data_IF_808358223954
#
_entry.id   IF_808358223954
#
_cell.length_a   1.000
_cell.length_b   1.000
_cell.length_c   1.000
_cell.angle_alpha   90.00
_cell.angle_beta   90.00
_cell.angle_gamma   90.00
#
_symmetry.space_group_name_H-M   'P 1'
#
loop_
_entity.id
_entity.type
_entity.pdbx_description
1 polymer ?
#
# COMPACT_ATOMS: atom_id res chain seq x y z
N UNK A 1 -33.68 -38.34 -17.50
CA UNK A 1 -32.36 -37.86 -17.30
C UNK A 1 -31.58 -38.06 -15.80
N UNK A 2 -32.53 -37.85 -14.75
CA UNK A 2 -32.19 -37.83 -13.57
C UNK A 2 -31.22 -38.66 -12.65
N UNK A 3 -31.58 -40.27 -13.26
CA UNK A 3 -30.65 -41.17 -12.49
C UNK A 3 -29.36 -41.30 -12.37
N UNK A 4 -28.88 -40.81 -13.49
CA UNK A 4 -27.43 -40.68 -14.46
C UNK A 4 -27.01 -39.43 -13.25
N UNK A 5 -27.54 -38.22 -13.39
CA UNK A 5 -27.03 -37.13 -12.66
C UNK A 5 -27.12 -37.21 -11.24
N UNK A 6 -28.07 -37.89 -10.44
CA UNK A 6 -28.27 -38.49 -8.81
C UNK A 6 -26.59 -39.67 -8.61
N UNK A 7 -26.67 -40.14 -9.76
CA UNK A 7 -25.18 -41.44 -9.21
C UNK A 7 -24.31 -41.10 -9.89
N UNK A 8 -24.04 -39.64 -10.14
CA UNK A 8 -23.04 -38.73 -10.56
C UNK A 8 -22.18 -37.98 -8.81
N UNK A 9 -24.00 -37.15 -8.52
CA UNK A 9 -23.70 -36.64 -7.11
C UNK A 9 -23.79 -37.76 -6.24
N UNK A 10 -24.09 -38.46 -6.04
CA UNK A 10 -23.33 -39.55 -5.06
C UNK A 10 -22.09 -39.99 -5.28
N UNK A 11 -21.45 -40.19 -6.11
CA UNK A 11 -19.80 -40.23 -6.15
C UNK A 11 -18.93 -39.37 -6.29
N UNK A 12 -19.21 -38.49 -6.67
CA UNK A 12 -18.58 -37.00 -6.78
C UNK A 12 -18.81 -36.37 -4.90
N UNK A 13 -19.69 -36.81 -3.89
CA UNK A 13 -20.01 -36.58 -2.41
C UNK A 13 -18.71 -36.44 -1.84
N UNK A 14 -18.09 -37.83 -1.40
CA UNK A 14 -17.08 -38.34 -1.06
C UNK A 14 -15.46 -37.21 -1.45
N UNK A 15 -15.50 -37.28 -2.74
CA UNK A 15 -14.52 -36.22 -3.83
C UNK A 15 -15.05 -34.91 -3.25
N UNK A 16 -16.12 -33.92 -3.00
CA UNK A 16 -15.96 -32.68 -3.25
C UNK A 16 -15.83 -32.74 -0.83
N UNK A 17 -15.92 -33.64 -0.49
CA UNK A 17 -15.40 -33.45 0.50
C UNK A 17 -14.36 -33.37 0.84
N UNK A 18 -13.25 -34.23 -0.17
CA UNK A 18 -12.14 -34.02 0.27
C UNK A 18 -11.12 -33.10 -0.07
N UNK A 19 -12.03 -32.33 -1.51
CA UNK A 19 -11.25 -31.06 -2.09
C UNK A 19 -11.75 -30.19 -1.35
N UNK A 20 -12.92 -29.88 -0.23
CA UNK A 20 -12.85 -28.81 0.64
C UNK A 20 -11.95 -29.00 1.55
N UNK A 21 -11.84 -29.97 1.95
CA UNK A 21 -11.12 -30.29 3.23
C UNK A 21 -9.55 -29.74 3.05
N UNK A 22 -8.88 -30.07 1.76
CA UNK A 22 -7.63 -29.97 0.66
C UNK A 22 -7.77 -28.05 0.80
N UNK A 23 -8.82 -27.54 0.27
CA UNK A 23 -8.72 -26.25 -0.06
C UNK A 23 -8.58 -25.59 1.33
N UNK A 24 -9.93 -25.73 2.49
CA UNK A 24 -9.45 -25.54 3.91
C UNK A 24 -8.07 -25.61 4.47
N UNK A 25 -7.56 -26.44 4.42
CA UNK A 25 -6.14 -26.84 4.85
C UNK A 25 -5.18 -26.12 4.22
N UNK A 26 -4.86 -25.54 2.79
CA UNK A 26 -4.15 -25.53 2.30
C UNK A 26 -4.17 -23.77 3.26
N UNK A 27 -5.63 -23.13 2.67
CA UNK A 27 -5.74 -21.62 3.55
C UNK A 27 -5.05 -21.64 4.75
N UNK A 28 -5.69 -22.77 5.74
CA UNK A 28 -4.55 -22.54 7.08
C UNK A 28 -3.25 -22.86 6.80
N UNK A 29 -2.61 -23.58 6.18
CA UNK A 29 -1.61 -23.44 6.10
C UNK A 29 -0.74 -22.14 5.52
N UNK A 30 -1.10 -21.41 4.39
CA UNK A 30 -0.84 -19.83 3.92
C UNK A 30 -1.29 -18.86 5.01
N UNK A 31 -2.11 -19.35 5.95
CA UNK A 31 -2.61 -18.36 6.77
C UNK A 31 -1.72 -18.32 7.83
N UNK A 32 -1.10 -19.25 8.27
CA UNK A 32 -0.53 -19.97 9.23
C UNK A 32 1.03 -19.10 8.79
N UNK A 33 1.44 -18.97 7.57
CA UNK A 33 2.49 -18.56 7.51
C UNK A 33 2.48 -16.95 7.63
N UNK A 34 1.34 -16.80 7.28
CA UNK A 34 0.75 -14.81 6.92
C UNK A 34 1.22 -14.39 8.30
N UNK A 35 0.22 -14.82 9.63
CA UNK A 35 0.10 -14.36 10.75
C UNK A 35 1.28 -14.64 11.50
N UNK A 36 2.34 -15.59 11.20
CA UNK A 36 3.47 -15.79 11.70
C UNK A 36 4.80 -14.67 11.03
N UNK A 37 4.38 -14.00 9.99
CA UNK A 37 5.26 -13.10 10.04
C UNK A 37 4.75 -11.37 10.21
N UNK A 38 3.27 -11.65 11.30
CA UNK A 38 2.93 -10.70 11.80
C UNK A 38 2.92 -10.52 12.85
N UNK A 39 3.51 -11.25 13.18
CA UNK A 39 3.23 -11.46 14.94
C UNK A 39 4.42 -11.70 16.07
N UNK A 40 4.92 -10.37 16.61
CA UNK A 40 6.04 -10.51 17.65
C UNK A 40 5.40 -10.82 19.02
N UNK A 41 6.72 -11.85 19.28
CA UNK A 41 6.70 -12.11 20.74
C UNK A 41 7.87 -13.35 20.59
N UNK A 42 7.85 -13.98 21.76
CA UNK A 42 8.27 -15.60 21.61
C UNK A 42 7.99 -16.16 20.72
N UNK A 43 8.88 -17.18 20.56
CA UNK A 43 8.78 -18.00 19.34
C UNK A 43 7.92 -19.20 19.79
N UNK A 44 7.02 -19.48 20.70
CA UNK A 44 6.27 -20.54 21.67
C UNK A 44 5.03 -19.41 21.33
N UNK A 45 4.81 -18.56 21.79
CA UNK A 45 3.52 -17.46 21.59
C UNK A 45 3.09 -17.17 19.84
N UNK A 46 4.32 -16.84 19.34
CA UNK A 46 3.78 -16.71 17.75
C UNK A 46 3.42 -17.83 17.30
N UNK A 47 4.12 -19.01 17.43
CA UNK A 47 3.77 -20.51 17.65
C UNK A 47 2.33 -21.23 17.41
N UNK A 48 2.01 -20.70 18.63
CA UNK A 48 0.66 -21.16 18.92
C UNK A 48 -0.24 -19.82 18.77
N UNK A 49 -0.34 -18.98 18.43
CA UNK A 49 -1.03 -17.64 18.27
C UNK A 49 -1.19 -18.17 16.93
N UNK A 50 -0.49 -18.63 16.08
CA UNK A 50 -0.47 -18.89 14.21
C UNK A 50 -0.90 -19.83 13.62
N UNK A 51 -0.97 -20.83 15.10
CA UNK A 51 -2.02 -22.36 15.16
C UNK A 51 -3.30 -22.24 15.23
N UNK A 52 -3.62 -21.39 16.52
CA UNK A 52 -4.99 -21.65 16.74
C UNK A 52 -5.65 -20.82 15.71
N UNK A 53 -5.06 -19.25 15.17
CA UNK A 53 -5.54 -18.48 14.16
C UNK A 53 -5.87 -19.27 13.06
N UNK A 54 -4.83 -20.08 12.54
CA UNK A 54 -5.03 -20.66 11.48
C UNK A 54 -6.02 -21.69 11.29
N UNK A 55 -5.88 -22.55 12.45
CA UNK A 55 -7.16 -23.76 12.87
C UNK A 55 -8.75 -23.28 12.61
N UNK A 56 -8.63 -22.22 13.05
CA UNK A 56 -10.04 -21.18 13.61
C UNK A 56 -10.80 -20.67 11.91
N UNK A 57 -9.48 -20.17 10.84
CA UNK A 57 -9.65 -19.72 10.06
C UNK A 57 -10.40 -21.47 8.84
N UNK A 58 -9.36 -21.84 9.04
CA UNK A 58 -9.63 -23.75 8.21
C UNK A 58 -10.71 -24.00 8.54
N UNK A 59 -11.71 -24.02 10.17
CA UNK A 59 -12.41 -24.73 10.41
C UNK A 59 -13.63 -23.94 9.88
N UNK A 60 -13.62 -22.47 9.84
CA UNK A 60 -14.37 -21.91 9.26
C UNK A 60 -14.92 -21.87 8.06
N UNK A 61 -13.73 -21.61 7.02
CA UNK A 61 -13.71 -21.74 5.50
C UNK A 61 -14.49 -23.29 5.66
N UNK A 62 -14.19 -23.73 5.58
CA UNK A 62 -14.20 -25.92 5.54
C UNK A 62 -16.18 -25.83 5.94
N UNK A 63 -16.12 -25.27 7.36
CA UNK A 63 -17.54 -24.92 7.20
C UNK A 63 -18.54 -24.20 6.47
N UNK A 64 -18.56 -23.28 6.56
CA UNK A 64 -19.18 -22.26 5.60
C UNK A 64 -19.64 -22.94 4.63
N UNK A 65 -18.10 -23.10 3.56
CA UNK A 65 -18.66 -23.76 2.20
C UNK A 65 -19.63 -24.92 2.57
N UNK A 66 -19.31 -26.07 3.51
CA UNK A 66 -20.09 -27.21 3.96
C UNK A 66 -21.61 -26.83 4.10
N UNK A 67 -21.88 -25.80 4.88
CA UNK A 67 -23.22 -25.28 5.23
C UNK A 67 -23.88 -25.34 4.12
N UNK A 68 -23.15 -24.08 2.72
CA UNK A 68 -23.57 -23.76 1.78
C UNK A 68 -23.97 -24.53 0.82
N UNK A 69 -23.06 -25.85 0.48
CA UNK A 69 -23.28 -26.94 -0.35
C UNK A 69 -24.38 -27.62 -0.41
N UNK A 70 -24.44 -28.11 1.59
CA UNK A 70 -25.73 -29.19 2.26
C UNK A 70 -26.86 -28.29 1.59
N UNK A 71 -27.03 -27.06 2.11
CA UNK A 71 -28.71 -26.24 2.22
C UNK A 71 -28.68 -25.59 0.58
N UNK A 72 -27.81 -25.12 -0.01
CA UNK A 72 -28.22 -23.79 -1.28
C UNK A 72 -28.87 -24.44 -2.44
N UNK A 73 -28.14 -26.26 -2.77
CA UNK A 73 -28.87 -26.58 -4.04
C UNK A 73 -30.39 -26.81 -3.52
N UNK A 74 -30.49 -27.33 -2.27
CA UNK A 74 -31.92 -27.97 -1.67
C UNK A 74 -33.07 -26.66 -1.52
N UNK A 75 -32.80 -25.52 -1.53
CA UNK A 75 -33.58 -24.69 -1.14
C UNK A 75 -34.57 -24.02 -2.35
N UNK A 76 -35.81 -24.83 -2.23
CA UNK A 76 -36.94 -24.28 -3.44
C UNK A 76 -37.28 -23.42 -3.64
N UNK A 77 -37.66 -22.34 -2.24
CA UNK A 77 -38.18 -21.05 -2.28
C UNK A 77 -37.48 -19.75 -3.14
N UNK A 78 -37.84 -18.96 -4.09
CA UNK A 78 -37.01 -18.19 -4.57
C UNK A 78 -36.66 -16.66 -3.88
N UNK A 79 -37.47 -16.22 -2.95
CA UNK A 79 -36.70 -15.67 -1.74
C UNK A 79 -35.40 -15.74 -1.20
N UNK A 80 -36.15 -17.29 -0.18
CA UNK A 80 -35.19 -17.69 0.61
C UNK A 80 -33.33 -18.03 -0.38
N UNK A 81 -33.56 -18.70 -1.47
CA UNK A 81 -32.56 -18.92 -2.61
C UNK A 81 -32.11 -17.73 -2.61
N UNK A 82 -32.25 -16.72 -2.83
CA UNK A 82 -31.59 -15.13 -3.03
C UNK A 82 -31.05 -14.98 -1.54
N UNK A 83 -31.68 -14.99 -0.24
CA UNK A 83 -30.99 -14.62 1.05
C UNK A 83 -29.70 -15.61 0.98
N UNK A 84 -30.03 -16.64 0.61
CA UNK A 84 -28.63 -17.94 0.61
C UNK A 84 -27.62 -16.99 -0.37
N UNK A 85 -27.87 -16.79 -1.75
CA UNK A 85 -26.85 -16.13 -2.24
C UNK A 85 -26.43 -15.11 -1.73
N UNK A 86 -26.80 -14.00 -1.35
CA UNK A 86 -26.59 -12.86 -0.76
C UNK A 86 -26.10 -13.15 0.94
N UNK A 87 -25.93 -14.22 1.36
CA UNK A 87 -24.87 -15.40 2.28
C UNK A 87 -23.77 -15.19 2.10
N UNK A 88 -23.86 -15.92 0.71
CA UNK A 88 -22.62 -16.30 0.41
C UNK A 88 -21.58 -15.86 -0.16
N UNK A 89 -22.11 -14.31 -0.78
CA UNK A 89 -21.93 -13.54 -0.87
C UNK A 89 -20.73 -12.60 0.19
N UNK A 90 -21.67 -12.11 1.18
CA UNK A 90 -21.32 -11.76 2.45
C UNK A 90 -19.96 -12.52 3.10
N UNK A 91 -20.25 -13.78 3.28
CA UNK A 91 -19.07 -14.71 3.63
C UNK A 91 -18.17 -14.77 2.89
N UNK A 92 -18.16 -14.83 1.60
CA UNK A 92 -17.15 -14.99 0.61
C UNK A 92 -16.14 -13.85 1.22
N UNK A 93 -16.91 -12.24 1.35
CA UNK A 93 -16.05 -10.99 1.47
C UNK A 93 -15.08 -11.47 3.02
N UNK A 94 -15.99 -11.77 3.66
CA UNK A 94 -15.44 -12.28 5.05
C UNK A 94 -14.20 -12.98 5.16
N UNK A 95 -14.35 -13.88 4.49
CA UNK A 95 -13.04 -14.95 3.84
C UNK A 95 -11.79 -14.47 3.37
N UNK A 96 -12.18 -13.26 1.84
CA UNK A 96 -10.98 -12.28 1.42
C UNK A 96 -10.45 -11.71 2.83
N UNK A 97 -11.61 -11.30 3.29
CA UNK A 97 -10.81 -10.20 4.29
C UNK A 97 -9.94 -11.03 5.46
N UNK A 98 -10.05 -11.95 5.81
CA UNK A 98 -9.78 -12.84 6.86
C UNK A 98 -8.72 -13.57 6.70
N UNK A 99 -8.22 -13.84 5.13
CA UNK A 99 -7.57 -14.46 4.41
C UNK A 99 -6.37 -14.63 3.35
N UNK A 100 -7.09 -14.24 2.47
CA UNK A 100 -6.73 -14.19 1.19
C UNK A 100 -5.50 -13.09 1.23
N UNK A 101 -5.40 -11.82 1.68
CA UNK A 101 -4.01 -11.13 1.78
C UNK A 101 -3.06 -11.98 2.47
N UNK A 102 -3.30 -12.61 3.61
CA UNK A 102 -2.12 -13.23 4.38
C UNK A 102 -1.96 -14.35 3.77
N UNK A 103 -2.78 -15.02 3.17
CA UNK A 103 -2.10 -16.47 1.62
C UNK A 103 -1.55 -15.59 0.47
N UNK A 104 -1.27 -14.09 -0.07
CA UNK A 104 -0.78 -13.65 -0.70
C UNK A 104 0.67 -12.98 -0.23
N UNK A 105 0.48 -12.69 1.35
CA UNK A 105 1.78 -12.46 1.58
C UNK A 105 2.42 -14.04 1.95
N UNK A 106 1.75 -14.75 2.10
CA UNK A 106 2.62 -16.37 2.31
C UNK A 106 2.98 -16.71 1.00
N UNK A 107 2.60 -16.21 0.14
CA UNK A 107 2.87 -16.92 -1.31
C UNK A 107 4.34 -15.86 -2.29
N UNK A 108 4.15 -14.60 -1.97
CA UNK A 108 4.58 -13.59 -2.77
C UNK A 108 5.87 -12.51 -1.69
N UNK A 109 5.70 -12.62 -0.06
CA UNK A 109 6.15 -11.78 0.67
C UNK A 109 7.68 -11.52 0.43
N UNK A 110 8.36 -12.49 0.70
CA UNK A 110 9.47 -12.17 0.41
C UNK A 110 9.79 -11.63 -0.99
N UNK A 111 9.44 -12.02 -2.12
CA UNK A 111 9.29 -10.92 -3.11
C UNK A 111 9.02 -9.54 -2.98
N UNK A 112 7.86 -9.13 -2.85
CA UNK A 112 7.75 -8.31 -2.28
C UNK A 112 8.48 -7.18 -1.80
N UNK A 113 8.88 -7.91 -0.41
CA UNK A 113 10.13 -7.25 0.15
C UNK A 113 11.80 -6.95 -0.71
N UNK A 114 11.72 -7.78 -1.74
CA UNK A 114 12.77 -7.63 -2.62
C UNK A 114 12.24 -6.37 -3.33
N UNK A 115 11.63 -6.69 -3.80
CA UNK A 115 10.87 -5.43 -4.78
C UNK A 115 10.82 -4.14 -4.35
N UNK A 116 10.88 -4.36 -2.71
CA UNK A 116 10.78 -2.77 -1.64
C UNK A 116 12.53 -2.15 -1.41
N UNK A 117 13.16 -3.61 -1.26
CA UNK A 117 14.79 -3.24 -1.64
C UNK A 117 15.21 -2.82 -2.45
N UNK A 118 15.15 -2.84 -3.77
CA UNK A 118 15.14 -2.95 -5.13
C UNK A 118 15.08 -1.25 -5.61
N UNK A 119 13.65 -0.96 -5.33
CA UNK A 119 13.09 0.21 -5.46
C UNK A 119 13.39 0.93 -4.50
N UNK A 120 14.59 1.09 -3.48
CA UNK A 120 14.99 1.41 -2.78
C UNK A 120 16.32 1.86 -2.76
N UNK A 121 16.70 0.83 -3.29
CA UNK A 121 18.57 0.95 -3.38
C UNK A 121 18.15 1.87 -4.58
N UNK A 122 17.53 1.83 -5.97
CA UNK A 122 17.45 2.66 -6.87
C UNK A 122 17.21 4.50 -6.81
N UNK A 123 16.76 4.54 -5.40
CA UNK A 123 16.50 6.07 -5.01
C UNK A 123 17.76 6.46 -4.54
N UNK A 124 17.90 5.13 -3.29
CA UNK A 124 19.44 5.48 -2.95
C UNK A 124 20.70 5.71 -3.79
N UNK A 125 20.93 5.10 -5.25
CA UNK A 125 21.48 5.09 -6.19
C UNK A 125 21.20 7.08 -6.83
N UNK A 126 20.15 7.39 -7.27
CA UNK A 126 20.13 8.52 -7.49
C UNK A 126 20.55 9.57 -6.82
N UNK A 127 20.26 9.47 -5.53
CA UNK A 127 20.19 10.61 -4.33
C UNK A 127 21.85 10.64 -4.06
N UNK A 128 22.84 9.81 -4.04
CA UNK A 128 23.94 9.30 -4.29
C UNK A 128 24.51 10.35 -5.30
N UNK A 129 24.32 9.88 -6.63
CA UNK A 129 24.91 10.33 -7.88
C UNK A 129 24.48 12.31 -7.65
N UNK A 130 23.43 12.51 -7.48
CA UNK A 130 22.38 13.86 -7.19
C UNK A 130 23.74 14.76 -6.40
N UNK A 131 23.78 13.98 -4.92
CA UNK A 131 25.23 14.37 -3.65
C UNK A 131 26.34 14.62 -4.45
N UNK A 132 26.78 13.80 -5.31
CA UNK A 132 28.58 13.70 -5.86
C UNK A 132 28.51 14.57 -7.17
N UNK A 133 27.39 14.95 -7.67
CA UNK A 133 27.29 15.88 -8.97
C UNK A 133 27.18 17.26 -8.44
N UNK A 134 26.33 17.46 -6.93
CA UNK A 134 26.55 19.03 -6.88
C UNK A 134 27.88 19.02 -6.07
N UNK A 135 28.69 18.46 -5.05
CA UNK A 135 30.05 18.14 -4.60
C UNK A 135 30.66 18.66 -5.81
N UNK A 136 31.11 17.93 -7.08
CA UNK A 136 31.85 18.24 -8.33
C UNK A 136 31.62 19.68 -8.87
N UNK A 137 30.52 19.95 -8.61
CA UNK A 137 30.04 21.53 -9.51
C UNK A 137 30.80 22.42 -8.78
N UNK A 138 31.43 22.43 -7.57
CA UNK A 138 32.28 23.18 -7.00
C UNK A 138 33.63 23.17 -7.07
N UNK A 139 34.23 22.04 -7.80
CA UNK A 139 35.64 21.80 -8.29
C UNK A 139 35.54 22.36 -9.79
N UNK A 140 34.51 22.42 -10.35
CA UNK A 140 34.16 23.42 -12.09
C UNK A 140 35.07 25.00 -11.69
N UNK A 141 34.91 25.39 -10.50
CA UNK A 141 35.72 27.03 -10.12
C UNK A 141 36.63 26.63 -9.90
N UNK A 142 37.48 25.43 -9.73
CA UNK A 142 39.12 25.60 -9.80
C UNK A 142 39.87 26.48 -10.53
N UNK A 143 39.48 26.32 -12.42
CA UNK A 143 40.09 27.02 -13.14
C UNK A 143 40.32 28.40 -13.22
N UNK A 144 39.25 28.93 -12.36
CA UNK A 144 39.10 30.06 -12.95
C UNK A 144 39.42 31.11 -11.34
N UNK A 145 39.43 30.20 -10.10
CA UNK A 145 39.86 30.47 -9.01
C UNK A 145 41.49 30.64 -9.30
N UNK A 146 42.19 29.61 -10.00
CA UNK A 146 43.77 29.44 -10.06
C UNK A 146 44.04 30.91 -11.65
N UNK A 147 42.84 30.90 -12.12
CA UNK A 147 43.03 31.91 -13.35
C UNK A 147 43.36 33.39 -12.57
N UNK A 148 42.25 33.84 -11.71
CA UNK A 148 42.24 34.98 -10.72
C UNK A 148 43.40 35.15 -10.17
N UNK A 149 43.99 33.88 -9.32
CA UNK A 149 44.81 34.14 -8.64
C UNK A 149 46.22 34.96 -9.17
N UNK A 150 46.39 33.81 -10.51
CA UNK A 150 47.30 33.87 -11.32
C UNK A 150 47.51 35.59 -11.76
N UNK A 151 46.30 36.00 -12.36
CA UNK A 151 45.86 37.77 -12.77
C UNK A 151 46.92 38.49 -11.62
N UNK A 152 45.87 38.35 -10.31
CA UNK A 152 46.69 39.27 -8.97
C UNK A 152 48.34 39.02 -8.92
N UNK A 153 48.60 37.98 -8.88
CA UNK A 153 49.75 38.11 -8.67
C UNK A 153 50.84 38.55 -9.80
N UNK A 154 50.55 38.23 -11.10
CA UNK A 154 50.95 39.24 -11.84
C UNK A 154 51.02 40.45 -12.16
N UNK A 155 50.14 41.20 -11.73
CA UNK A 155 49.85 42.21 -11.20
C UNK A 155 50.41 43.17 -10.14
N UNK A 156 50.56 42.34 -9.12
CA UNK A 156 51.39 42.58 -8.02
C UNK A 156 52.98 43.05 -8.35
N UNK A 157 53.52 41.50 -8.97
CA UNK A 157 54.71 41.62 -9.42
C UNK A 157 55.38 42.51 -10.61
N UNK A 158 54.33 42.96 -11.83
CA UNK A 158 54.41 44.13 -12.58
C UNK A 158 54.51 45.25 -11.79
N UNK A 159 53.58 45.62 -10.85
CA UNK A 159 53.46 46.99 -10.21
C UNK A 159 55.03 47.11 -9.47
N UNK A 160 55.10 46.03 -8.53
CA UNK A 160 56.54 46.19 -7.74
C UNK A 160 57.67 46.65 -8.64
N UNK A 161 58.31 45.82 -9.51
CA UNK A 161 59.27 45.72 -10.71
C UNK A 161 59.10 47.11 -11.34
N UNK A 162 58.19 47.53 -11.22
CA UNK A 162 58.31 49.07 -12.75
C UNK A 162 56.91 49.56 -12.44
N UNK A 163 56.05 50.00 -11.74
CA UNK A 163 55.06 51.14 -11.52
C UNK A 163 54.14 51.00 -11.97
N UNK A 164 53.69 49.88 -13.34
CA UNK A 164 53.41 50.24 -14.61
C UNK A 164 51.69 50.74 -14.09
N UNK A 165 51.41 50.38 -13.05
CA UNK A 165 49.86 51.04 -12.88
C UNK A 165 49.88 52.47 -11.58
N UNK A 166 51.10 52.53 -11.09
CA UNK A 166 50.78 53.79 -10.20
C UNK A 166 51.84 54.84 -10.49
N UNK A 167 52.48 54.48 -11.46
CA UNK A 167 53.62 55.18 -12.14
C UNK A 167 55.06 55.53 -11.34
N UNK A 168 54.98 54.20 -9.88
CA UNK A 168 56.01 54.25 -9.02
C UNK A 168 56.59 53.13 -8.65
N UNK A 169 56.99 52.51 -8.53
CA UNK A 169 57.61 51.26 -8.49
C UNK A 169 58.25 50.98 -7.36
N UNK A 170 57.50 50.08 -6.34
CA UNK A 170 57.38 49.55 -4.96
C UNK A 170 56.95 48.79 -4.39
N UNK A 171 56.46 48.64 -2.88
CA UNK A 171 55.70 47.48 -1.85
C UNK A 171 54.88 48.47 -1.76
N UNK A 172 53.87 49.15 -2.78
CA UNK A 172 52.74 50.60 -2.16
C UNK A 172 51.44 49.49 -2.10
N UNK A 173 50.66 50.24 -1.11
CA UNK A 173 49.47 49.32 -1.14
C UNK A 173 48.69 48.92 -2.01
N UNK A 174 48.79 49.17 -3.65
CA UNK A 174 48.11 48.67 -4.22
C UNK A 174 49.06 47.00 -4.68
N UNK A 175 50.13 47.05 -4.53
CA UNK A 175 51.07 45.76 -4.47
C UNK A 175 50.86 44.93 -3.12
N UNK A 176 50.22 45.40 -2.07
CA UNK A 176 50.01 44.40 -0.53
C UNK A 176 48.30 43.78 -1.15
N UNK A 177 47.93 44.61 -1.22
CA UNK A 177 46.19 44.45 -1.20
C UNK A 177 46.04 43.01 -2.62
N UNK A 178 47.08 43.78 -3.70
CA UNK A 178 46.72 42.73 -5.20
C UNK A 178 47.69 40.80 -4.27
N UNK A 179 48.97 40.99 -3.58
CA UNK A 179 49.84 39.91 -3.28
C UNK A 179 48.46 39.29 -2.43
N UNK A 180 47.61 40.33 -0.99
CA UNK A 180 46.97 39.68 -0.30
C UNK A 180 45.50 38.70 -1.09
N UNK A 181 45.37 39.33 -2.11
CA UNK A 181 44.03 38.99 -3.13
C UNK A 181 44.49 37.58 -4.14
N UNK A 182 45.77 37.28 -4.32
CA UNK A 182 46.32 36.53 -4.88
C UNK A 182 46.55 35.22 -3.80
N UNK A 183 47.03 35.76 -2.90
CA UNK A 183 46.98 34.58 -1.13
C UNK A 183 45.79 33.81 -1.19
N UNK A 184 44.48 34.78 -1.00
CA UNK A 184 43.44 34.22 -0.76
C UNK A 184 42.82 33.35 -1.15
N UNK A 185 43.07 34.02 -2.68
CA UNK A 185 42.51 32.48 -3.88
C UNK A 185 43.62 31.41 -3.89
N UNK A 186 44.33 31.59 -4.09
CA UNK A 186 45.95 30.11 -3.64
C UNK A 186 44.93 29.22 -2.16
N UNK A 187 45.19 29.95 -1.05
CA UNK A 187 44.18 29.04 -0.10
C UNK A 187 42.99 28.45 -0.30
N UNK A 188 41.89 29.56 -1.01
CA UNK A 188 40.87 28.71 -1.40
C UNK A 188 41.02 27.45 -2.69
N UNK A 189 41.98 27.94 -3.66
CA UNK A 189 42.31 26.95 -4.55
C UNK A 189 42.56 25.56 -3.84
N UNK A 190 43.63 25.67 -2.87
CA UNK A 190 44.15 24.63 -2.28
C UNK A 190 43.16 23.72 -1.22
N UNK A 191 41.99 24.38 -0.96
CA UNK A 191 40.77 23.84 -0.34
C UNK A 191 40.13 23.15 -0.98
N UNK A 192 39.47 23.45 -2.42
CA UNK A 192 38.92 23.09 -3.10
C UNK A 192 39.41 22.11 -3.72
N UNK A 193 41.01 21.76 -4.01
CA UNK A 193 41.66 20.22 -4.56
C UNK A 193 41.50 19.82 -3.45
N UNK A 194 41.87 20.06 -2.01
CA UNK A 194 41.77 18.98 -0.61
C UNK A 194 39.89 18.27 -0.62
N UNK A 195 39.06 18.51 -1.18
CA UNK A 195 37.69 18.64 -0.76
C UNK A 195 37.88 17.47 -1.85
N UNK A 196 38.40 17.20 -3.04
CA UNK A 196 38.48 16.57 -4.17
C UNK A 196 38.63 15.12 -3.65
N UNK A 197 39.28 14.63 -3.14
CA UNK A 197 40.23 13.20 -2.74
C UNK A 197 38.76 13.03 -1.87
N UNK A 198 38.47 14.08 -0.76
CA UNK A 198 37.05 13.61 0.38
C UNK A 198 36.07 12.89 -0.64
N UNK A 199 35.42 14.00 -2.08
CA UNK A 199 34.43 13.76 -2.27
C UNK A 199 34.26 12.45 -2.63
N UNK A 200 36.07 12.20 -3.37
CA UNK A 200 35.94 10.88 -4.28
C UNK A 200 35.70 9.26 -3.10
N UNK A 201 36.28 9.87 -1.86
CA UNK A 201 36.38 8.58 -0.95
C UNK A 201 35.22 8.77 -0.18
N UNK A 202 33.93 9.59 -0.21
CA UNK A 202 32.89 9.87 0.23
C UNK A 202 32.05 8.80 -1.07
N UNK A 203 32.24 9.01 -1.86
CA UNK A 203 31.64 8.52 -3.57
C UNK A 203 31.95 7.16 -3.41
N UNK A 204 33.38 6.17 -3.37
CA UNK A 204 33.65 5.09 -3.77
C UNK A 204 32.99 4.45 -2.04
N UNK A 205 33.37 5.11 -1.04
CA UNK A 205 32.36 4.07 -0.31
C UNK A 205 30.81 4.16 -0.09
N UNK A 206 30.34 5.17 -0.45
CA UNK A 206 28.74 4.72 -0.72
C UNK A 206 28.39 4.25 -1.79
N UNK A 207 29.50 4.03 -2.64
CA UNK A 207 29.00 2.96 -4.11
C UNK A 207 29.46 1.60 -3.30
N UNK A 208 30.17 1.23 -2.63
CA UNK A 208 30.15 0.06 -1.99
C UNK A 208 29.12 0.06 -0.71
N UNK A 209 28.46 0.76 -0.13
CA UNK A 209 27.37 0.13 0.16
C UNK A 209 26.14 0.08 -0.39
N UNK A 210 26.01 1.04 -1.53
CA UNK A 210 24.72 0.81 -2.42
C UNK A 210 25.58 -0.92 -3.45
N UNK A 211 26.45 -1.02 -3.33
CA UNK A 211 26.87 -2.75 -3.61
C UNK A 211 26.65 -3.43 -2.90
N UNK A 212 26.51 -3.26 -1.33
CA UNK A 212 26.12 -4.32 -0.47
C UNK A 212 24.65 -4.39 -0.12
N UNK A 213 23.79 -3.25 -0.63
CA UNK A 213 22.58 -3.12 -0.73
C UNK A 213 21.45 -4.09 -1.59
N UNK A 214 23.05 -4.05 -2.92
CA UNK A 214 22.08 -4.67 -3.89
C UNK A 214 22.46 -6.24 -3.95
N UNK A 215 23.86 -6.59 -2.67
CA UNK A 215 23.69 -8.26 -2.61
C UNK A 215 22.53 -8.64 -1.43
N UNK A 216 22.27 -7.29 -0.28
CA UNK A 216 21.86 -8.32 0.07
C UNK A 216 19.89 -7.98 -0.60
N UNK A 217 19.31 -7.41 -1.38
CA UNK A 217 18.65 -7.07 -2.45
C UNK A 217 18.46 -8.57 -3.16
N UNK A 218 19.38 -8.97 -3.71
CA UNK A 218 19.43 -10.20 -4.75
C UNK A 218 19.59 -11.37 -4.04
N UNK A 219 20.36 -11.62 -2.93
CA UNK A 219 20.92 -12.83 -2.51
C UNK A 219 20.20 -13.58 -1.58
N UNK A 220 20.39 -15.08 -1.05
CA UNK A 220 19.62 -16.45 -0.92
C UNK A 220 19.60 -16.21 0.49
N UNK A 221 18.40 -17.04 1.51
CA UNK A 221 18.43 -16.97 2.90
C UNK A 221 17.54 -15.40 3.11
N UNK A 222 17.11 -15.70 4.45
CA UNK A 222 15.74 -15.37 5.28
C UNK A 222 15.55 -14.41 4.77
N UNK A 223 14.61 -13.22 4.58
CA UNK A 223 14.48 -12.19 3.80
C UNK A 223 14.44 -10.76 5.05
N UNK A 224 14.11 -11.78 6.62
CA UNK A 224 13.77 -10.77 7.29
C UNK A 224 15.07 -10.30 7.62
N UNK A 225 15.98 -11.10 8.17
CA UNK A 225 17.71 -10.55 8.36
C UNK A 225 17.95 -9.96 6.92
N UNK A 226 17.96 -10.06 6.33
CA UNK A 226 18.24 -9.58 4.68
C UNK A 226 17.51 -8.23 4.95
N UNK A 227 16.55 -7.70 5.26
CA UNK A 227 16.01 -6.28 5.20
C UNK A 227 16.46 -5.39 6.64
N UNK A 228 16.79 -6.38 7.77
CA UNK A 228 17.68 -5.96 8.75
C UNK A 228 19.23 -5.51 8.62
N UNK A 229 19.66 -5.76 7.70
CA UNK A 229 20.88 -5.76 7.54
C UNK A 229 20.80 -4.56 6.32
N UNK A 230 20.26 -4.27 5.56
CA UNK A 230 19.95 -3.30 4.21
C UNK A 230 18.98 -1.85 5.70
N UNK A 231 18.46 -2.27 6.05
CA UNK A 231 17.99 -1.45 6.94
C UNK A 231 19.58 -0.40 7.51
N UNK A 232 20.06 -1.61 8.35
CA UNK A 232 21.17 -0.10 8.67
C UNK A 232 22.43 0.00 7.19
N UNK A 233 22.89 -0.37 6.49
CA UNK A 233 23.27 0.06 5.36
C UNK A 233 22.21 1.80 4.65
N UNK A 234 21.07 1.54 4.68
CA UNK A 234 20.24 2.56 4.79
C UNK A 234 20.59 3.69 5.24
N UNK A 235 21.19 3.67 6.98
CA UNK A 235 21.72 4.77 7.23
C UNK A 235 22.97 4.83 7.19
N UNK A 236 24.00 4.06 7.21
CA UNK A 236 25.21 4.52 6.64
C UNK A 236 25.59 5.06 5.02
N UNK A 237 24.35 5.08 4.50
CA UNK A 237 24.60 5.61 3.22
C UNK A 237 23.77 7.03 3.25
N UNK A 238 22.86 7.24 3.83
CA UNK A 238 22.05 8.55 4.37
C UNK A 238 23.38 9.31 4.95
N UNK A 239 23.97 9.07 5.65
CA UNK A 239 25.05 9.65 6.20
C UNK A 239 26.21 10.17 5.40
N UNK A 240 26.64 9.22 4.47
CA UNK A 240 27.84 9.10 3.22
C UNK A 240 27.09 10.47 2.70
N UNK A 241 25.82 10.81 2.03
CA UNK A 241 25.25 11.49 1.20
C UNK A 241 25.37 13.11 1.90
N UNK A 242 25.08 12.79 3.14
CA UNK A 242 24.72 14.23 4.02
C UNK A 242 26.33 14.72 4.07
N UNK A 243 27.27 13.62 4.32
CA UNK A 243 29.07 13.86 4.08
C UNK A 243 29.19 14.42 2.73
N UNK A 244 28.61 14.36 2.30
CA UNK A 244 28.76 14.80 0.26
C UNK A 244 28.24 16.31 0.16
N UNK A 245 26.85 16.71 1.02
CA UNK A 245 26.92 17.78 0.82
C UNK A 245 27.22 18.44 1.83
N UNK A 246 27.60 18.52 2.76
CA UNK A 246 28.86 19.39 3.79
C UNK A 246 29.86 19.40 3.53
N UNK A 247 30.47 18.82 2.24
CA UNK A 247 32.01 18.64 1.52
C UNK A 247 32.01 19.40 0.53
N UNK A 248 30.90 20.18 0.30
CA UNK A 248 30.67 21.16 -0.90
C UNK A 248 31.06 22.71 -0.38
N UNK A 249 32.29 23.24 -1.35
CA UNK A 249 32.83 24.53 -0.95
C UNK A 249 32.29 25.51 -1.60
N UNK A 250 30.96 25.71 -2.16
CA UNK A 250 30.66 26.35 -2.99
C UNK A 250 30.11 27.89 -1.72
N UNK A 251 29.92 27.64 -0.58
CA UNK A 251 29.47 28.37 0.61
C UNK A 251 30.47 29.09 0.70
N UNK A 252 31.45 28.54 0.82
CA UNK A 252 33.01 29.34 0.81
C UNK A 252 33.82 29.82 -0.56
N UNK A 253 33.47 29.40 -1.66
CA UNK A 253 34.14 30.48 -3.07
C UNK A 253 32.96 31.64 -2.90
N UNK A 254 31.98 31.59 -2.54
CA UNK A 254 30.97 32.46 -2.42
C UNK A 254 31.09 33.81 -1.46
N UNK A 255 31.87 33.49 0.17
CA UNK A 255 32.22 34.18 1.18
C UNK A 255 33.41 34.64 0.56
N UNK A 256 34.39 34.36 0.09
CA UNK A 256 35.53 34.67 -0.12
C UNK A 256 35.24 35.57 -1.74
N UNK A 257 34.63 35.18 -2.55
CA UNK A 257 34.38 36.37 -3.54
C UNK A 257 33.61 37.59 -3.35
N UNK A 258 32.48 37.10 -2.33
CA UNK A 258 32.21 38.42 -1.65
C UNK A 258 33.03 39.43 -0.97
N UNK A 259 33.81 38.92 0.10
CA UNK A 259 34.72 39.21 0.72
C UNK A 259 36.08 39.93 -0.12
N UNK A 260 36.45 39.33 -1.28
CA UNK A 260 37.14 40.01 -1.89
C UNK A 260 36.56 41.40 -2.82
N UNK A 261 35.45 41.30 -2.50
CA UNK A 261 34.66 42.81 -3.24
C UNK A 261 34.69 44.19 -2.11
N UNK A 262 34.18 43.79 -0.65
CA UNK A 262 34.21 44.30 0.31
C UNK A 262 35.51 44.97 0.76
N UNK A 263 36.56 43.96 0.84
CA UNK A 263 38.18 44.28 1.47
C UNK A 263 38.77 45.14 0.05
N UNK A 264 38.34 45.57 -0.35
CA UNK A 264 39.21 46.77 -1.78
C UNK A 264 39.25 48.11 -1.11
N UNK A 265 39.84 48.83 -0.23
CA UNK A 265 39.56 50.41 0.27
C UNK A 265 40.81 51.15 -0.85
N UNK A 266 40.07 51.63 -1.69
CA UNK A 266 41.60 52.83 -2.47
C UNK A 266 42.56 53.15 -1.90
N UNK A 267 43.78 52.95 -1.82
CA UNK A 267 44.98 53.67 -1.36
C UNK A 267 44.47 54.89 -1.66
N UNK A 268 44.80 55.76 -0.32
CA UNK A 268 45.16 57.43 -0.78
C UNK A 268 46.53 57.33 -1.82
N UNK A 269 46.34 58.06 -2.86
CA UNK A 269 47.14 58.61 -4.01
C UNK A 269 48.31 59.64 -3.31
N UNK A 270 49.61 59.31 -3.22
CA UNK A 270 51.23 59.56 -2.68
C UNK A 270 51.89 60.64 -3.59
N UNK A 271 51.26 60.85 -4.95
CA UNK A 271 51.67 61.52 -5.72
C UNK A 271 52.51 62.94 -5.32
N UNK A 272 53.55 63.54 -5.65
CA UNK A 272 54.04 64.15 -5.54
C UNK A 272 54.17 65.35 -6.50
N UNK A 273 53.29 65.03 -7.27
CA UNK A 273 52.23 66.24 -8.36
C UNK A 273 50.95 65.74 -8.90
N UNK A 274 50.36 66.76 -8.86
CA UNK A 274 48.87 66.57 -9.33
C UNK A 274 48.34 65.49 -10.02
N UNK A 275 48.99 65.67 -11.38
CA UNK A 275 48.92 64.82 -12.53
C UNK A 275 49.11 63.12 -12.28
N UNK A 276 50.19 63.09 -11.64
CA UNK A 276 50.74 61.29 -11.36
C UNK A 276 49.79 61.06 -9.66
N UNK A 277 49.10 61.51 -9.33
CA UNK A 277 47.70 61.88 -8.03
C UNK A 277 46.42 61.36 -8.81
N UNK A 278 46.46 61.94 -9.96
CA UNK A 278 45.44 61.59 -11.28
C UNK A 278 45.40 60.71 -11.77
N UNK A 279 46.60 60.02 -12.27
CA UNK A 279 46.26 59.05 -12.98
C UNK A 279 46.18 57.69 -11.81
N UNK A 280 47.18 57.92 -10.27
CA UNK A 280 47.14 57.00 -9.89
C UNK A 280 45.68 56.74 -9.14
N UNK A 281 44.86 57.80 -8.90
CA UNK A 281 43.49 57.17 -8.53
C UNK A 281 42.43 56.58 -9.71
N UNK A 282 42.92 57.18 -11.19
CA UNK A 282 42.08 56.40 -12.37
C UNK A 282 42.44 55.28 -12.23
N UNK A 283 43.68 54.87 -12.38
CA UNK A 283 44.56 52.86 -12.23
C UNK A 283 43.52 52.40 -11.12
N UNK A 284 43.84 52.93 -9.88
CA UNK A 284 43.11 52.20 -8.59
C UNK A 284 42.07 52.00 -8.84
N UNK A 285 40.99 53.18 -9.56
CA UNK A 285 39.08 52.74 -9.50
C UNK A 285 39.20 51.66 -11.00
N UNK A 286 40.43 51.71 -11.78
CA UNK A 286 40.00 50.04 -12.94
C UNK A 286 40.34 49.47 -12.29
N UNK A 287 41.75 49.22 -11.24
CA UNK A 287 41.65 47.86 -10.70
C UNK A 287 40.66 47.28 -9.87
N UNK A 288 40.09 48.72 -8.86
CA UNK A 288 39.01 48.13 -8.19
C UNK A 288 37.47 47.50 -8.98
N UNK A 289 37.67 48.48 -10.48
CA UNK A 289 35.92 47.90 -11.03
C UNK A 289 36.34 46.23 -11.62
N UNK A 290 37.68 46.03 -12.00
CA UNK A 290 37.99 44.60 -12.28
C UNK A 290 37.83 43.42 -11.26
N UNK A 291 38.20 43.82 -9.92
CA UNK A 291 38.29 43.12 -8.79
C UNK A 291 36.43 43.01 -8.60
N UNK A 292 35.83 44.19 -8.61
CA UNK A 292 34.52 44.28 -8.10
C UNK A 292 33.70 43.14 -9.75
N UNK A 293 34.25 42.81 -10.95
CA UNK A 293 33.59 42.05 -11.88
C UNK A 293 33.71 40.69 -11.71
N UNK A 294 35.31 40.63 -11.45
CA UNK A 294 36.09 39.16 -11.48
C UNK A 294 35.36 38.35 -9.81
N UNK A 295 35.13 39.26 -8.89
CA UNK A 295 34.43 38.95 -7.81
C UNK A 295 33.02 38.27 -7.97
N UNK A 296 31.90 39.25 -8.45
CA UNK A 296 30.82 38.96 -8.57
C UNK A 296 30.45 37.81 -9.35
N UNK A 297 31.27 37.71 -10.86
CA UNK A 297 30.77 36.59 -11.25
C UNK A 297 31.52 34.96 -10.82
N UNK A 298 32.26 35.13 -10.06
CA UNK A 298 32.56 33.81 -8.90
C UNK A 298 31.72 33.70 -7.72
N UNK A 299 31.17 34.77 -7.49
CA UNK A 299 29.88 34.51 -6.30
C UNK A 299 28.55 33.99 -7.08
N UNK A 300 28.30 34.59 -8.10
CA UNK A 300 27.18 34.30 -9.61
C UNK A 300 27.68 32.62 -9.93
N UNK A 301 28.43 32.16 -10.26
CA UNK A 301 28.97 30.90 -10.40
C UNK A 301 28.76 29.96 -8.97
N UNK A 302 29.08 30.41 -7.91
CA UNK A 302 29.01 29.91 -6.61
C UNK A 302 27.30 29.74 -6.53
N UNK A 303 26.58 31.27 -6.80
CA UNK A 303 25.41 30.74 -6.84
C UNK A 303 24.29 29.83 -7.27
N UNK A 304 25.02 29.81 -8.40
CA UNK A 304 24.24 28.73 -9.30
C UNK A 304 24.00 27.86 -8.84
N UNK A 305 25.61 27.35 -8.44
CA UNK A 305 25.94 25.73 -7.67
C UNK A 305 24.48 25.50 -6.43
N UNK A 306 24.83 26.77 -5.55
CA UNK A 306 23.97 26.73 -4.31
C UNK A 306 22.12 26.58 -4.83
N UNK A 307 22.18 27.41 -5.68
CA UNK A 307 20.52 27.06 -6.02
C UNK A 307 19.96 25.74 -6.59
N UNK A 308 21.01 24.94 -6.72
CA UNK A 308 20.82 23.52 -7.28
C UNK A 308 19.78 23.12 -5.87
N UNK A 309 18.79 21.79 -6.21
CA UNK A 309 17.93 21.20 -5.85
C UNK A 309 18.90 20.41 -4.43
N UNK A 310 19.24 20.52 -3.34
CA UNK A 310 19.36 19.55 -2.28
C UNK A 310 19.15 18.12 -2.16
N UNK A 311 19.62 17.16 -1.82
CA UNK A 311 19.42 16.33 -1.99
C UNK A 311 18.60 15.97 -0.48
N UNK A 312 16.94 15.92 -1.26
CA UNK A 312 16.43 15.19 0.31
C UNK A 312 16.75 13.73 0.82
N UNK A 313 16.69 13.81 1.95
CA UNK A 313 17.30 12.60 2.73
C UNK A 313 16.07 11.49 2.37
N UNK A 314 16.53 10.26 2.12
CA UNK A 314 15.68 9.11 1.10
C UNK A 314 15.67 8.01 2.76
N UNK A 315 14.26 8.27 3.26
CA UNK A 315 14.21 7.29 4.49
C UNK A 315 13.52 5.73 3.79
N UNK A 316 14.16 4.85 4.03
CA UNK A 316 13.49 3.33 4.47
C UNK A 316 12.90 3.25 5.35
N UNK A 317 11.98 2.55 4.98
CA UNK A 317 10.67 2.67 5.87
C UNK A 317 10.70 0.78 5.97
N UNK A 318 10.68 -0.21 7.04
CA UNK A 318 10.90 -1.47 7.40
C UNK A 318 9.22 -1.85 6.72
N UNK A 319 9.02 -2.41 6.10
CA UNK A 319 7.21 -3.17 5.99
C UNK A 319 8.04 -4.59 6.47
N UNK A 320 6.63 -5.33 6.75
CA UNK A 320 5.88 -6.73 6.85
C UNK A 320 5.52 -7.41 5.57
N UNK A 321 5.95 -8.45 5.32
CA UNK A 321 5.70 -9.18 4.31
C UNK A 321 4.38 -9.17 3.76
N UNK A 322 3.35 -8.65 4.67
CA UNK A 322 2.04 -8.48 4.55
C UNK A 322 1.80 -6.78 3.41
N UNK A 323 2.02 -6.41 4.43
CA UNK A 323 2.18 -4.93 3.82
C UNK A 323 2.99 -4.41 2.64
N UNK A 324 4.36 -5.24 2.70
CA UNK A 324 4.88 -5.44 1.42
C UNK A 324 3.85 -6.16 -0.41
N UNK A 325 3.52 -6.84 0.53
CA UNK A 325 2.06 -7.67 -0.80
C UNK A 325 1.08 -6.62 -1.24
N UNK A 326 0.35 -5.52 -0.24
CA UNK A 326 -0.58 -4.92 -0.50
C UNK A 326 -0.18 -3.47 -0.76
N UNK A 327 1.17 -3.13 -0.77
CA UNK A 327 1.69 -1.45 -1.49
C UNK A 327 1.95 -1.66 -2.81
N UNK A 328 3.08 -3.43 -2.93
CA UNK A 328 3.22 -4.02 -4.65
C UNK A 328 2.35 -5.05 -5.12
N UNK A 329 0.98 -4.52 -4.72
CA UNK A 329 -0.53 -6.04 -5.27
C UNK A 329 -0.60 -6.45 -6.40
N UNK A 330 -0.11 -4.92 -7.43
CA UNK A 330 0.26 -4.67 -8.98
C UNK A 330 1.12 -6.00 -9.70
N UNK A 331 2.06 -6.07 -8.84
CA UNK A 331 3.27 -6.60 -9.65
C UNK A 331 3.19 -8.05 -9.04
N UNK A 332 2.56 -8.41 -8.22
CA UNK A 332 2.01 -10.26 -7.38
C UNK A 332 0.39 -10.11 -7.59
N UNK A 333 -0.11 -10.10 -8.74
CA UNK A 333 -1.64 -10.50 -9.47
C UNK A 333 -1.81 -11.57 -9.26
N UNK A 334 -0.78 -12.47 -10.35
CA UNK A 334 -0.96 -13.79 -10.12
C UNK A 334 -0.82 -14.84 -8.59
N UNK A 335 -0.37 -14.21 -7.50
CA UNK A 335 -0.36 -14.58 -6.03
C UNK A 335 -1.61 -14.48 -5.48
N UNK A 336 -2.36 -13.12 -5.69
CA UNK A 336 -3.37 -12.31 -5.69
C UNK A 336 -4.64 -13.26 -6.03
N UNK A 337 -4.58 -13.60 -7.15
CA UNK A 337 -5.27 -14.71 -7.82
C UNK A 337 -5.53 -15.97 -7.37
N UNK A 338 -4.04 -16.38 -7.30
CA UNK A 338 -4.09 -17.68 -6.53
C UNK A 338 -4.51 -17.52 -5.09
N UNK A 339 -4.25 -16.74 -4.09
CA UNK A 339 -4.91 -16.66 -2.57
C UNK A 339 -6.70 -16.49 -2.90
N UNK A 340 -7.04 -15.57 -3.76
CA UNK A 340 -8.60 -15.21 -3.83
C UNK A 340 -9.51 -16.95 -4.49
N UNK A 341 -8.41 -17.16 -5.27
CA UNK A 341 -8.67 -18.57 -6.23
C UNK A 341 -9.26 -19.52 -4.73
N UNK A 342 -7.91 -19.87 -4.18
CA UNK A 342 -8.09 -21.29 -3.19
C UNK A 342 -8.77 -20.92 -2.09
N UNK A 343 -9.26 -19.50 -1.52
CA UNK A 343 -10.44 -19.29 -0.96
C UNK A 343 -12.12 -19.28 -1.13
N UNK A 344 -12.08 -18.95 -2.78
CA UNK A 344 -13.65 -18.76 -3.62
C UNK A 344 -13.73 -19.88 -4.19
N UNK A 345 -12.63 -20.86 -4.49
CA UNK A 345 -12.99 -22.22 -5.69
C UNK A 345 -14.25 -22.71 -5.43
N UNK A 346 -14.45 -22.81 -4.37
CA UNK A 346 -16.00 -23.85 -3.43
C UNK A 346 -16.99 -23.11 -3.90
N UNK A 347 -17.07 -22.11 -4.10
CA UNK A 347 -18.47 -21.33 -4.64
C UNK A 347 -18.56 -21.60 -6.20
N UNK A 348 -17.78 -22.04 -7.07
CA UNK A 348 -17.83 -22.56 -8.55
C UNK A 348 -18.51 -24.05 -8.33
N UNK A 349 -18.06 -24.86 -7.03
CA UNK A 349 -18.31 -26.29 -7.28
C UNK A 349 -20.33 -25.84 -6.58
N UNK A 350 -20.32 -24.53 -5.77
CA UNK A 350 -22.04 -24.85 -5.32
C UNK A 350 -23.11 -24.19 -6.52
N UNK A 351 -22.32 -23.53 -7.44
CA UNK A 351 -23.01 -22.98 -8.71
C UNK A 351 -23.01 -24.71 -9.77
N UNK A 352 -21.89 -24.91 -10.03
CA UNK A 352 -22.02 -26.55 -10.26
C UNK A 352 -23.70 -27.67 -9.87
N UNK A 353 -23.18 -27.64 -8.43
CA UNK A 353 -24.10 -28.82 -7.93
C UNK A 353 -25.69 -28.00 -7.93
N UNK A 354 -25.84 -26.67 -7.80
CA UNK A 354 -26.94 -26.24 -7.73
C UNK A 354 -27.54 -26.04 -8.91
N UNK A 355 -26.87 -26.02 -10.14
CA UNK A 355 -27.24 -26.30 -11.83
C UNK A 355 -27.71 -27.82 -12.06
N UNK A 356 -27.55 -28.72 -11.55
CA UNK A 356 -27.37 -30.08 -11.63
C UNK A 356 -28.34 -31.08 -10.76
N UNK A 357 -28.78 -30.06 -9.76
CA UNK A 357 -29.89 -29.78 -9.09
C UNK A 357 -31.48 -29.60 -9.64
N UNK A 358 -30.96 -28.41 -10.06
CA UNK A 358 -31.93 -27.53 -10.67
C UNK A 358 -32.37 -28.66 -12.00
N UNK A 359 -31.73 -29.17 -13.01
CA UNK A 359 -31.83 -30.01 -14.05
C UNK A 359 -32.70 -31.16 -13.42
N UNK A 360 -31.92 -31.82 -12.55
CA UNK A 360 -32.89 -33.04 -11.11
C UNK A 360 -34.23 -32.84 -11.36
N UNK A 361 -34.60 -31.98 -10.92
CA UNK A 361 -35.80 -31.14 -10.54
C UNK A 361 -36.91 -31.04 -11.74
N UNK A 362 -36.15 -30.63 -13.07
CA UNK A 362 -36.91 -30.34 -14.06
C UNK A 362 -37.32 -31.45 -14.62
N UNK A 363 -36.47 -32.49 -15.26
CA UNK A 363 -36.69 -33.69 -15.14
C UNK A 363 -37.12 -34.58 -14.41
N UNK A 364 -37.95 -34.09 -13.13
CA UNK A 364 -38.85 -34.93 -12.38
C UNK A 364 -39.78 -34.31 -11.89
N UNK A 365 -40.21 -33.19 -12.66
CA UNK A 365 -41.02 -32.38 -12.76
C UNK A 365 -42.00 -33.20 -14.11
N UNK A 366 -41.06 -32.93 -15.11
CA UNK A 366 -41.69 -33.18 -16.41
C UNK A 366 -42.11 -34.55 -15.97
N UNK A 367 -41.59 -35.47 -15.82
CA UNK A 367 -41.95 -37.00 -15.52
C UNK A 367 -43.17 -37.62 -13.91
N UNK A 368 -43.23 -35.92 -13.15
CA UNK A 368 -44.42 -36.07 -12.06
C UNK A 368 -45.94 -36.14 -13.04
N UNK A 369 -46.04 -35.21 -14.00
CA UNK A 369 -47.07 -34.68 -15.05
C UNK A 369 -47.46 -36.04 -15.80
N UNK A 370 -46.51 -36.98 -16.15
CA UNK A 370 -46.98 -38.47 -17.01
C UNK A 370 -47.54 -39.17 -16.35
N UNK A 371 -46.79 -39.39 -15.11
CA UNK A 371 -47.27 -41.04 -14.17
C UNK A 371 -47.46 -40.64 -12.53
N UNK A 372 -48.03 -39.09 -12.12
CA UNK A 372 -47.60 -38.80 -10.60
C UNK A 372 -49.16 -39.07 -10.25
N UNK A 373 -50.20 -39.43 -10.69
CA UNK A 373 -51.96 -38.75 -10.14
C UNK A 373 -51.42 -39.44 -8.85
N UNK A 374 -52.14 -38.53 -8.03
CA UNK A 374 -51.58 -38.66 -6.13
C UNK A 374 -52.99 -40.06 -5.87
N UNK A 375 -52.88 -40.47 -4.65
CA UNK A 375 -54.19 -41.17 -4.29
C UNK A 375 -55.14 -40.21 -3.73
N UNK A 376 -55.07 -39.15 -3.25
CA UNK A 376 -55.86 -38.36 -2.66
C UNK A 376 -56.73 -37.67 -4.29
N UNK A 377 -55.87 -37.44 -4.96
CA UNK A 377 -56.52 -37.18 -6.68
C UNK A 377 -57.12 -38.05 -7.54
N UNK A 378 -56.74 -39.70 -7.00
CA UNK A 378 -57.93 -40.54 -7.57
C UNK A 378 -59.02 -40.83 -6.72
N UNK A 379 -58.74 -40.73 -5.19
CA UNK A 379 -60.03 -39.79 -4.66
C UNK A 379 -61.03 -39.67 -4.92
N UNK A 380 -60.58 -37.96 -5.03
CA UNK A 380 -61.56 -36.95 -5.68
C UNK A 380 -62.03 -37.17 -7.25
N UNK A 381 -61.18 -37.62 -8.48
CA UNK A 381 -61.72 -37.95 -9.03
C UNK A 381 -62.82 -39.11 -9.02
N UNK A 382 -62.49 -40.22 -8.48
CA UNK A 382 -63.71 -41.10 -7.97
C UNK A 382 -64.76 -40.58 -7.27
N UNK A 383 -64.53 -39.62 -6.73
CA UNK A 383 -65.45 -38.71 -5.81
C UNK A 383 -66.88 -38.21 -6.38
N UNK A 384 -65.84 -37.51 -7.65
CA UNK A 384 -66.55 -36.35 -8.73
C UNK A 384 -67.41 -37.49 -9.91
N UNK A 385 -66.86 -39.07 -10.32
CA UNK A 385 -67.56 -40.23 -10.94
C UNK A 385 -68.46 -40.43 -10.05
N UNK A 386 -68.56 -41.07 -8.62
CA UNK A 386 -69.83 -41.34 -8.37
C UNK A 386 -70.99 -40.19 -7.89
N UNK A 387 -70.68 -38.90 -7.99
CA UNK A 387 -71.43 -37.94 -7.51
C UNK A 387 -72.16 -37.71 -9.35
N UNK A 388 -71.48 -37.72 -10.82
CA UNK A 388 -72.46 -37.79 -12.17
C UNK A 388 -73.42 -39.11 -12.06
N UNK A 389 -72.76 -39.86 -11.47
CA UNK A 389 -73.76 -41.76 -11.54
C UNK A 389 -74.90 -41.03 -10.91
N UNK A 390 -75.30 -40.49 -9.40
CA UNK A 390 -75.75 -40.20 -8.94
C UNK A 390 -76.68 -38.99 -9.31
N UNK A 391 -76.44 -37.85 -10.45
CA UNK A 391 -77.21 -37.12 -10.99
C UNK A 391 -77.96 -37.75 -11.54
N UNK A 392 -77.20 -38.82 -13.25
CA UNK A 392 -77.93 -39.77 -14.10
C UNK A 392 -78.87 -40.55 -12.87
N UNK A 393 -78.06 -41.38 -11.97
CA UNK A 393 -79.74 -42.11 -11.36
C UNK A 393 -80.72 -41.75 -10.90
N UNK A 394 -80.93 -39.97 -10.99
CA UNK A 394 -82.51 -39.38 -10.65
C UNK A 394 -83.50 -39.49 -11.68
N UNK A 395 -84.71 -40.25 -11.52
CA UNK A 395 -85.71 -39.84 -12.37
C UNK A 395 -86.45 -38.47 -11.53
N UNK A 396 -86.87 -38.08 -12.90
CA UNK A 396 -87.75 -36.46 -12.59
C UNK A 396 -89.15 -37.09 -12.34
N UNK A 397 -89.75 -36.27 -10.86
CA UNK A 397 -91.02 -36.22 -10.75
C UNK A 397 -91.46 -35.56 -9.07
N UNK A 398 -92.20 -34.91 -8.96
CA UNK A 398 -92.75 -34.22 -7.59
C UNK A 398 -94.08 -34.26 -7.19
N UNK A 399 -94.72 -33.47 -6.57
CA UNK A 399 -94.64 -33.56 -4.84
C UNK A 399 -95.85 -34.11 -4.36
N UNK A 400 -96.46 -33.83 -3.50
CA UNK A 400 -96.50 -34.36 -1.63
C UNK A 400 -98.00 -34.43 -1.43
N UNK A 401 -98.04 -35.07 -0.11
CA UNK A 401 -99.35 -35.04 0.70
C UNK A 401 -98.91 -34.55 1.81
N UNK A 402 -100.09 -33.50 2.53
CA UNK A 402 -100.20 -33.02 3.65
C UNK A 402 -101.11 -33.97 4.92
N UNK A 403 -100.48 -34.21 6.29
CA UNK A 403 -101.42 -34.61 7.32
C UNK A 403 -101.04 -33.64 8.49
N UNK A 404 -102.05 -33.51 9.16
CA UNK A 404 -102.17 -32.52 10.71
C UNK A 404 -102.79 -33.52 11.26
N UNK A 405 -102.97 -33.78 12.95
CA UNK A 405 -103.12 -32.38 13.59
C UNK A 405 -102.42 -33.76 14.89
N UNK A 406 -101.31 -33.45 15.67
CA UNK A 406 -101.55 -32.85 17.13
C UNK A 406 -102.07 -33.81 18.51
N UNK A 407 -101.68 -34.06 19.23
CA UNK A 407 -101.93 -33.43 20.73
C UNK A 407 -100.89 -33.99 21.99
N UNK A 408 -101.30 -33.29 23.25
CA UNK A 408 -100.69 -33.05 24.22
C UNK A 408 -101.53 -32.46 25.43
N UNK A 409 -101.03 -32.45 26.56
CA UNK A 409 -99.91 -32.57 27.65
C UNK A 409 -99.47 -32.98 28.58
N UNK A 410 -98.62 -32.83 29.72
CA UNK A 410 -98.67 -32.95 31.08
C UNK A 410 -97.33 -33.59 31.33
N UNK A 411 -96.63 -33.22 32.22
CA UNK A 411 -96.74 -32.50 33.44
C UNK A 411 -95.28 -31.85 34.16
N UNK A 412 -94.85 -31.06 34.55
CA UNK A 412 -93.38 -30.84 35.25
C UNK A 412 -93.79 -30.10 36.54
N UNK A 413 -92.91 -30.00 37.69
CA UNK A 413 -92.48 -29.65 38.53
C UNK A 413 -90.55 -29.88 38.91
N UNK A 414 -89.81 -29.41 39.62
CA UNK A 414 -89.41 -27.96 39.44
C UNK A 414 -87.92 -27.65 40.00
N UNK A 415 -86.73 -27.12 39.64
CA UNK A 415 -85.76 -26.67 40.80
C UNK A 415 -84.30 -26.74 40.02
N UNK A 416 -83.32 -26.16 40.25
CA UNK A 416 -83.25 -24.87 40.39
C UNK A 416 -81.91 -24.12 40.00
N UNK A 417 -82.39 -22.44 40.11
CA UNK A 417 -81.18 -21.55 39.27
C UNK A 417 -79.20 -21.64 39.94
N UNK A 418 -78.94 -21.09 39.13
CA UNK A 418 -77.78 -19.86 39.59
C UNK A 418 -77.01 -19.41 38.63
N UNK A 419 -76.72 -18.28 38.23
CA UNK A 419 -75.56 -17.50 37.74
C UNK A 419 -74.56 -16.68 38.12
N UNK A 420 -74.37 -15.84 37.26
CA UNK A 420 -72.58 -15.49 37.95
C UNK A 420 -72.56 -14.16 38.08
N UNK A 421 -71.58 -13.59 39.35
CA UNK A 421 -71.13 -12.45 39.03
C UNK A 421 -69.98 -11.57 38.21
N UNK A 422 -70.12 -10.78 37.68
CA UNK A 422 -68.73 -10.03 36.71
C UNK A 422 -68.32 -8.75 37.51
N UNK A 423 -67.53 -7.92 37.00
CA UNK A 423 -67.02 -6.70 37.02
C UNK A 423 -65.78 -6.55 38.19
N UNK A 424 -64.43 -6.02 38.36
CA UNK A 424 -64.31 -4.92 37.10
C UNK A 424 -62.96 -5.30 36.45
N UNK A 425 -61.77 -4.32 36.39
CA UNK A 425 -61.43 -3.20 36.64
C UNK A 425 -60.46 -2.23 35.50
N UNK A 426 -60.12 -1.69 35.47
CA UNK A 426 -59.47 -0.66 34.44
C UNK A 426 -57.95 -0.12 34.20
N UNK A 427 -57.40 -0.03 33.30
CA UNK A 427 -56.28 0.94 32.64
C UNK A 427 -55.90 2.39 33.86
N UNK A 428 -54.18 2.12 33.43
CA UNK A 428 -54.02 3.52 33.15
C UNK A 428 -51.75 3.25 33.64
N UNK A 429 -51.34 4.05 32.59
CA UNK A 429 -49.86 3.56 33.07
C UNK A 429 -48.95 4.98 33.51
N UNK A 430 -47.59 4.83 33.36
CA UNK A 430 -46.87 5.75 33.26
C UNK A 430 -45.30 4.95 33.32
N UNK A 431 -44.28 5.61 32.39
CA UNK A 431 -43.43 7.05 32.64
C UNK A 431 -42.77 6.85 33.64
N UNK A 432 -41.33 7.13 33.90
CA UNK A 432 -40.00 6.90 33.24
C UNK A 432 -39.36 7.65 32.96
N UNK A 433 -37.99 7.54 32.54
CA UNK A 433 -36.54 8.01 32.34
C UNK A 433 -35.58 8.79 33.27
N UNK A 434 -34.57 8.98 32.64
CA UNK A 434 -33.27 9.58 33.15
C UNK A 434 -32.55 8.50 33.80
N UNK A 435 -31.19 8.27 33.45
CA UNK A 435 -30.27 9.66 32.79
C UNK A 435 -28.77 8.87 32.22
#
# INVERSE_FOLDING_TARGET
MSQVLRGGITRLEVMTKFTLATLALASGVYTYIGVRSLLEGSPIEVFLAAIVYSAAVSVAIFAFWTYLMRFLPHVRQASSRRLMYVAMFIGSLMILAMSAWLNAAALAGSAALQQHMANSTDQFQQSLDRAHGNALAAQGLLPDIQLASRRFSLLSDQERQSGALTGTSGSGTVVQLTAQMSAQLNALAAEVDASRDRIKTLFESGSKTLERMRQLTSGAGPIDERTNEFAAETVVLTGIIADLQQTSIAPAVKRTAEDLSKSFIAPAADGRTADLADRQNQVVGKVEQSIKSQSRALAMAADDILSRPEVKPVRFVPLSTAEAVIQYGTDFLPSWAGAISLDLMPAVLIFIHSIVFEAIRRDEGEACDEDGMSAGEVMRALKIYNNMQGLEARPLSSPPHVVLEKSAPGETPAGGLEKPPANVASINPAAGFNR
#
